data_IF_584148792436
#
_entry.id   IF_584148792436
#
_cell.length_a   1.000
_cell.length_b   1.000
_cell.length_c   1.000
_cell.angle_alpha   90.00
_cell.angle_beta   90.00
_cell.angle_gamma   90.00
#
_symmetry.space_group_name_H-M   'P 1'
#
loop_
_entity.id
_entity.type
_entity.pdbx_description
1 polymer ?
#
# COMPACT_ATOMS: atom_id res chain seq x y z
N UNK A 1 7.12 -25.31 11.43
CA UNK A 1 7.49 -23.96 11.92
C UNK A 1 7.02 -22.85 12.18
N UNK A 2 6.96 -21.97 13.38
CA UNK A 2 5.80 -21.14 13.31
C UNK A 2 6.89 -19.66 13.78
N UNK A 3 6.97 -18.94 12.82
CA UNK A 3 7.75 -17.72 12.24
C UNK A 3 8.00 -16.43 12.98
N UNK A 4 6.73 -16.11 13.96
CA UNK A 4 6.76 -15.19 15.03
C UNK A 4 5.60 -15.34 16.16
N UNK A 5 6.20 -14.81 17.08
CA UNK A 5 5.04 -14.51 18.12
C UNK A 5 4.55 -12.85 18.16
N UNK A 6 3.36 -13.06 18.63
CA UNK A 6 2.60 -11.46 19.30
C UNK A 6 2.52 -10.59 18.06
N UNK A 7 1.40 -10.47 17.23
CA UNK A 7 0.94 -9.42 15.93
C UNK A 7 -0.09 -9.54 15.53
N UNK A 8 -0.81 -9.13 14.38
CA UNK A 8 -1.58 -9.87 13.53
C UNK A 8 -0.72 -9.31 12.51
N UNK A 9 -0.45 -10.77 11.45
CA UNK A 9 0.66 -10.69 10.87
C UNK A 9 0.03 -11.21 9.29
N UNK A 10 0.02 -10.46 8.10
CA UNK A 10 -0.50 -10.80 7.11
C UNK A 10 0.26 -10.74 5.42
N UNK A 11 0.15 -11.06 4.35
CA UNK A 11 0.09 -10.91 3.32
C UNK A 11 1.98 -11.51 3.22
N UNK A 12 2.36 -12.45 3.13
CA UNK A 12 3.58 -12.39 3.20
C UNK A 12 4.25 -13.05 1.64
N UNK A 13 5.01 -11.99 1.57
CA UNK A 13 5.70 -12.11 -0.06
C UNK A 13 7.15 -12.40 -0.17
N UNK A 14 7.69 -13.06 -0.82
CA UNK A 14 9.16 -13.89 -0.93
C UNK A 14 9.41 -12.58 -2.09
N UNK A 15 10.49 -12.21 -1.61
CA UNK A 15 11.62 -11.52 -2.83
C UNK A 15 11.69 -12.73 -3.27
N UNK A 16 11.95 -12.42 -5.18
CA UNK A 16 12.62 -13.04 -6.04
C UNK A 16 14.03 -13.46 -6.35
N UNK A 17 14.63 -12.98 -5.12
CA UNK A 17 16.15 -13.69 -4.76
C UNK A 17 16.20 -14.71 -3.75
N UNK A 18 14.85 -14.42 -2.81
CA UNK A 18 14.73 -15.60 -1.89
C UNK A 18 15.47 -15.18 -0.68
N UNK A 19 15.91 -14.31 -0.55
CA UNK A 19 16.70 -13.79 0.80
C UNK A 19 16.03 -12.75 1.94
N UNK A 20 14.48 -12.55 1.54
CA UNK A 20 13.79 -11.79 2.27
C UNK A 20 12.18 -12.69 2.33
N UNK A 21 11.58 -12.01 2.94
CA UNK A 21 10.17 -12.19 3.32
C UNK A 21 9.31 -11.11 3.72
N UNK A 22 8.80 -10.40 3.33
CA UNK A 22 7.98 -9.09 3.19
C UNK A 22 6.77 -9.23 4.00
N UNK A 23 5.80 -9.12 4.74
CA UNK A 23 4.71 -9.43 5.18
C UNK A 23 4.88 -7.96 6.47
N UNK A 24 3.14 -7.74 6.79
CA UNK A 24 2.67 -6.56 6.84
C UNK A 24 2.34 -7.21 8.17
N UNK A 25 2.37 -6.05 9.35
CA UNK A 25 2.55 -6.37 10.72
C UNK A 25 1.83 -5.09 11.54
N UNK A 26 0.84 -5.45 12.56
CA UNK A 26 0.12 -4.29 13.63
C UNK A 26 0.89 -4.18 14.32
N UNK A 27 2.05 -4.39 14.54
CA UNK A 27 3.31 -4.50 15.62
C UNK A 27 3.82 -3.00 15.67
N UNK A 28 3.67 -2.67 17.06
CA UNK A 28 4.28 -1.34 17.40
C UNK A 28 5.77 -1.07 17.10
N UNK A 29 6.40 -0.68 16.15
CA UNK A 29 7.51 -0.41 16.02
C UNK A 29 8.31 -0.38 17.06
N UNK A 30 9.44 -0.64 17.63
CA UNK A 30 10.01 -0.38 18.84
C UNK A 30 10.18 1.57 18.80
N UNK A 31 9.79 2.36 19.64
CA UNK A 31 9.85 3.65 19.52
C UNK A 31 10.80 3.74 19.92
N UNK A 32 11.79 4.30 18.51
CA UNK A 32 12.70 5.10 19.16
C UNK A 32 12.79 6.23 20.45
N UNK A 33 13.31 6.39 21.49
CA UNK A 33 13.10 7.35 22.43
C UNK A 33 13.20 8.56 22.21
N UNK A 34 11.90 9.25 22.29
CA UNK A 34 11.73 10.35 22.02
C UNK A 34 10.10 10.92 21.97
N UNK A 35 9.18 9.80 21.82
CA UNK A 35 7.76 10.03 21.94
C UNK A 35 7.69 10.42 23.18
N UNK A 36 8.51 11.26 23.85
CA UNK A 36 7.43 11.61 25.18
C UNK A 36 6.17 12.33 24.81
N UNK A 37 5.03 11.32 25.01
CA UNK A 37 3.46 11.61 25.14
C UNK A 37 3.15 12.40 26.44
N UNK A 38 3.22 13.36 26.81
CA UNK A 38 2.88 13.49 28.19
C UNK A 38 1.37 13.76 27.74
N UNK A 39 0.76 13.36 29.05
CA UNK A 39 -0.32 13.04 29.20
C UNK A 39 -0.87 11.37 28.83
N UNK A 40 -0.89 10.86 29.63
CA UNK A 40 -1.88 9.99 30.23
C UNK A 40 -3.01 9.21 29.89
N UNK A 41 -3.13 8.99 28.61
CA UNK A 41 -4.60 7.93 28.52
C UNK A 41 -3.77 6.53 27.76
N UNK A 42 -3.83 5.65 28.42
CA UNK A 42 -3.98 4.43 27.45
C UNK A 42 -4.90 4.13 26.33
N UNK A 43 -4.27 4.68 25.54
CA UNK A 43 -4.78 4.85 24.00
C UNK A 43 -4.99 3.68 23.12
N UNK A 44 -5.93 2.62 23.62
CA UNK A 44 -6.34 1.09 23.12
C UNK A 44 -5.98 1.36 20.93
N UNK A 45 -5.27 2.16 20.51
CA UNK A 45 -4.84 2.49 18.95
C UNK A 45 -3.75 1.61 18.94
N UNK A 46 -4.77 0.35 18.80
CA UNK A 46 -3.71 -0.95 17.70
C UNK A 46 -3.19 0.25 16.35
N UNK A 47 -1.81 -0.60 16.15
CA UNK A 47 -1.04 -0.31 15.42
C UNK A 47 -1.24 -0.11 14.04
N UNK A 48 -0.91 0.60 13.20
CA UNK A 48 -1.26 0.39 12.05
C UNK A 48 -0.54 -0.50 11.43
N UNK A 49 -1.11 -1.31 10.23
CA UNK A 49 -0.02 -2.68 9.63
C UNK A 49 1.06 -2.01 8.92
N UNK A 50 2.29 -2.27 9.33
CA UNK A 50 3.11 -1.53 8.64
C UNK A 50 3.87 -2.65 7.93
N UNK A 51 5.47 -2.27 7.02
CA UNK A 51 6.10 -3.57 6.47
C UNK A 51 6.81 -3.96 6.79
N UNK A 52 7.31 -5.05 7.10
CA UNK A 52 8.35 -5.59 7.83
C UNK A 52 9.42 -6.98 7.14
N UNK A 53 10.48 -6.72 7.19
CA UNK A 53 11.41 -7.92 6.67
C UNK A 53 11.65 -9.14 7.82
N UNK A 54 12.17 -10.33 6.75
CA UNK A 54 12.75 -11.29 7.77
C UNK A 54 13.58 -12.29 6.74
N UNK A 55 14.58 -12.29 7.41
CA UNK A 55 15.40 -13.96 6.09
C UNK A 55 14.67 -15.04 6.10
N UNK A 56 14.42 -15.66 5.19
CA UNK A 56 14.33 -17.28 5.93
C UNK A 56 14.52 -18.43 6.48
N UNK A 57 16.45 -17.81 6.69
CA UNK A 57 17.37 -18.16 7.47
C UNK A 57 17.13 -17.68 8.80
N UNK A 58 16.41 -17.06 9.70
CA UNK A 58 16.05 -16.58 10.71
C UNK A 58 16.46 -15.77 11.26
N UNK A 59 16.02 -15.12 12.47
CA UNK A 59 16.52 -13.88 12.64
C UNK A 59 15.25 -13.15 13.17
N UNK A 60 15.41 -11.92 13.61
CA UNK A 60 14.43 -10.75 14.22
C UNK A 60 13.66 -10.19 13.08
N UNK A 61 12.45 -9.88 12.85
CA UNK A 61 11.88 -9.23 11.53
C UNK A 61 11.92 -7.64 11.98
N UNK A 62 12.35 -6.75 11.01
CA UNK A 62 12.33 -5.36 11.57
C UNK A 62 11.74 -4.47 10.80
N UNK A 63 11.01 -3.55 11.40
CA UNK A 63 10.39 -2.66 10.27
C UNK A 63 11.17 -2.16 9.08
N UNK A 64 10.14 -1.75 7.93
CA UNK A 64 10.95 -1.42 6.92
C UNK A 64 9.90 0.13 6.33
N UNK A 65 8.84 0.26 6.84
CA UNK A 65 8.20 1.69 6.88
C UNK A 65 7.81 1.70 8.25
N UNK A 66 7.18 3.02 8.44
CA UNK A 66 6.56 3.53 10.29
C UNK A 66 5.82 4.78 9.07
N UNK A 67 4.70 4.79 9.30
CA UNK A 67 3.74 5.63 9.61
C UNK A 67 2.38 5.90 10.10
N UNK A 68 1.66 7.28 9.90
CA UNK A 68 0.07 6.81 10.57
C UNK A 68 -0.89 6.22 9.67
N UNK A 69 -0.33 5.48 8.06
CA UNK A 69 -1.48 5.29 7.24
C UNK A 69 -1.23 3.68 6.87
N UNK A 70 -2.04 2.94 7.30
CA UNK A 70 -1.87 1.22 7.12
C UNK A 70 -1.45 0.97 5.50
N UNK A 71 -0.28 0.37 5.20
CA UNK A 71 0.14 -0.55 4.31
C UNK A 71 -0.83 -1.53 3.78
N UNK A 72 -1.24 -1.22 2.80
CA UNK A 72 -2.50 -2.59 2.93
C UNK A 72 -2.05 -3.79 1.74
N UNK A 73 -1.12 -3.13 0.53
CA UNK A 73 -0.48 -3.74 -0.84
C UNK A 73 1.13 -3.36 -0.69
N UNK A 74 1.06 -4.93 -1.15
CA UNK A 74 3.03 -4.62 -0.91
C UNK A 74 3.23 -5.78 -2.31
N UNK A 75 4.34 -5.50 -3.37
CA UNK A 75 4.97 -6.05 -4.29
C UNK A 75 6.37 -6.00 -4.33
N UNK A 76 7.02 -6.92 -5.00
CA UNK A 76 9.03 -6.77 -5.09
C UNK A 76 8.94 -6.59 -6.60
N UNK A 77 9.76 -5.48 -6.99
CA UNK A 77 10.69 -5.47 -8.55
C UNK A 77 10.74 -7.24 -8.06
N UNK A 78 11.42 -7.10 -9.60
CA UNK A 78 11.73 -8.48 -10.23
C UNK A 78 13.22 -8.72 -10.29
N UNK A 79 14.30 -7.07 -9.81
CA UNK A 79 15.43 -7.52 -9.31
C UNK A 79 15.83 -7.58 -7.31
N UNK A 80 14.68 -8.08 -7.03
CA UNK A 80 14.98 -7.93 -5.49
C UNK A 80 15.74 -6.36 -4.69
N UNK A 81 15.12 -5.57 -5.27
CA UNK A 81 15.80 -4.00 -4.53
C UNK A 81 14.87 -3.00 -3.89
N UNK A 82 13.88 -3.44 -5.37
CA UNK A 82 12.43 -1.83 -4.79
C UNK A 82 11.48 -2.59 -4.22
N UNK A 83 10.97 -2.75 -2.93
CA UNK A 83 9.56 -2.29 -2.19
C UNK A 83 8.68 -1.97 -3.00
N UNK A 84 7.69 -2.04 -3.59
CA UNK A 84 6.27 -1.24 -3.84
C UNK A 84 5.10 -1.87 -3.03
N UNK A 85 4.83 0.12 -2.39
CA UNK A 85 3.50 -0.68 -1.82
C UNK A 85 2.44 0.52 -1.99
N UNK A 86 1.45 0.48 -0.82
CA UNK A 86 0.20 1.18 -1.24
C UNK A 86 -0.09 1.64 0.19
N UNK A 87 -0.52 2.80 0.54
CA UNK A 87 -1.00 3.54 1.77
C UNK A 87 -2.18 4.14 0.94
N UNK A 88 -3.34 4.60 2.66
CA UNK A 88 -3.98 5.54 1.99
C UNK A 88 -3.25 7.10 1.94
N UNK A 89 -3.42 7.99 0.98
CA UNK A 89 -3.06 9.19 0.80
C UNK A 89 -3.46 9.90 2.01
N UNK A 90 -1.76 9.82 3.06
CA UNK A 90 -1.70 10.82 4.06
C UNK A 90 -2.01 12.47 3.95
N UNK A 91 -3.01 12.91 4.89
CA UNK A 91 -3.00 14.47 4.49
C UNK A 91 -1.90 14.99 4.93
N UNK A 92 -1.99 16.01 4.65
CA UNK A 92 -1.19 17.54 4.89
C UNK A 92 -1.65 18.27 6.07
N UNK A 93 -0.55 18.72 6.98
CA UNK A 93 -1.22 19.74 8.47
C UNK A 93 -2.27 20.28 7.78
N UNK A 94 -2.37 21.19 7.09
CA UNK A 94 -3.58 22.26 7.12
C UNK A 94 -4.99 21.50 6.22
N UNK A 95 -4.85 20.17 5.73
CA UNK A 95 -6.24 19.28 5.94
C UNK A 95 -6.10 18.32 7.19
N UNK A 96 -5.18 18.26 7.93
CA UNK A 96 -5.40 17.48 9.20
C UNK A 96 -6.04 18.65 10.10
N UNK A 97 -5.57 19.63 10.09
CA UNK A 97 -6.20 20.96 10.77
C UNK A 97 -7.43 21.24 10.77
N UNK A 98 -7.89 21.68 9.58
CA UNK A 98 -9.20 21.86 9.32
C UNK A 98 -10.04 20.65 9.04
N UNK A 99 -9.65 19.22 9.38
CA UNK A 99 -10.51 18.14 9.30
C UNK A 99 -10.68 18.23 10.84
N UNK A 100 -9.88 18.54 12.12
CA UNK A 100 -9.73 18.72 13.23
C UNK A 100 -10.72 19.82 13.36
N UNK A 101 -11.11 20.84 12.96
CA UNK A 101 -12.03 21.97 13.19
C UNK A 101 -13.49 21.27 12.94
N UNK A 102 -13.88 20.80 12.21
CA UNK A 102 -15.18 20.25 11.57
C UNK A 102 -15.30 18.99 12.69
N UNK A 103 -14.56 18.12 13.04
CA UNK A 103 -14.48 16.81 13.83
C UNK A 103 -15.68 16.94 15.40
N UNK A 104 -16.51 18.44 15.18
CA UNK A 104 -17.27 18.56 16.44
C UNK A 104 -18.68 17.50 15.75
N UNK A 105 -18.98 17.84 14.79
CA UNK A 105 -20.60 17.81 14.64
C UNK A 105 -21.05 16.72 13.30
N UNK A 106 -20.37 15.69 13.09
CA UNK A 106 -20.73 14.66 12.61
C UNK A 106 -19.68 13.12 12.39
N UNK A 107 -20.01 12.08 13.34
CA UNK A 107 -19.42 11.05 13.48
C UNK A 107 -19.51 10.14 12.60
N UNK A 108 -19.90 10.31 11.27
CA UNK A 108 -20.58 9.20 10.36
C UNK A 108 -19.87 9.30 8.62
N UNK A 109 -19.69 10.57 8.25
CA UNK A 109 -19.58 10.53 7.11
C UNK A 109 -18.40 10.88 5.90
N UNK A 110 -17.33 11.20 6.58
CA UNK A 110 -15.95 11.45 5.42
C UNK A 110 -14.52 11.18 6.09
N UNK A 111 -14.00 10.09 6.64
CA UNK A 111 -12.83 9.86 6.42
C UNK A 111 -12.87 8.58 5.27
N UNK A 112 -13.82 8.62 4.17
CA UNK A 112 -14.16 7.60 3.66
C UNK A 112 -14.06 7.31 1.97
N UNK A 113 -13.15 8.64 1.21
CA UNK A 113 -12.73 9.40 0.28
C UNK A 113 -11.12 9.44 -0.27
N UNK A 114 -10.37 9.03 1.02
CA UNK A 114 -9.11 8.86 0.00
C UNK A 114 -9.00 8.08 0.14
N UNK A 115 -8.64 7.91 -1.95
CA UNK A 115 -7.60 7.24 -2.36
C UNK A 115 -6.54 6.89 -2.10
N UNK A 116 -5.35 6.10 -2.81
CA UNK A 116 -4.14 5.90 -2.60
C UNK A 116 -3.14 6.29 -2.83
N UNK A 117 -1.81 6.05 -2.35
CA UNK A 117 -1.00 6.95 -3.18
C UNK A 117 0.05 5.63 -2.80
N UNK A 118 0.76 5.22 -4.13
CA UNK A 118 2.02 4.17 -4.31
C UNK A 118 3.24 4.33 -4.06
N UNK A 119 4.04 4.23 -3.35
CA UNK A 119 5.43 4.57 -3.00
C UNK A 119 6.49 3.08 -3.69
N UNK A 120 7.74 3.70 -3.84
CA UNK A 120 9.08 2.92 -3.86
C UNK A 120 9.74 2.93 -2.61
N UNK A 121 10.24 1.65 -2.05
CA UNK A 121 11.30 1.86 -1.49
C UNK A 121 12.59 1.14 -1.87
N UNK A 122 13.79 1.80 -1.86
CA UNK A 122 14.82 0.66 -1.84
C UNK A 122 15.44 -0.20 -0.50
N UNK A 123 15.33 -1.15 -0.99
CA UNK A 123 15.80 -1.92 0.34
C UNK A 123 17.27 -1.83 0.83
N UNK A 124 18.20 -1.62 0.10
CA UNK A 124 19.15 -1.58 0.23
C UNK A 124 19.33 -0.79 1.52
N UNK A 125 18.87 0.65 0.99
CA UNK A 125 18.79 2.09 2.02
C UNK A 125 18.06 1.41 2.78
N UNK A 126 17.16 1.18 2.79
CA UNK A 126 16.06 0.39 4.36
C UNK A 126 16.72 -0.31 5.39
N UNK A 127 17.12 -1.38 4.89
CA UNK A 127 18.65 -1.97 5.52
C UNK A 127 19.65 -1.43 6.12
N UNK A 128 20.55 -0.05 5.36
CA UNK A 128 21.78 0.57 6.09
C UNK A 128 21.06 1.54 6.57
N UNK A 129 19.65 1.59 6.81
CA UNK A 129 18.85 2.77 8.34
C UNK A 129 18.85 2.10 8.85
N UNK A 130 17.96 0.63 9.10
CA UNK A 130 18.05 -0.29 9.82
C UNK A 130 19.55 -0.34 10.94
N UNK A 131 20.07 -0.75 10.38
CA UNK A 131 21.40 -1.08 10.85
C UNK A 131 22.10 0.19 11.87
N UNK A 132 21.76 1.41 11.17
CA UNK A 132 22.21 2.33 11.58
C UNK A 132 21.86 3.06 12.97
N UNK A 133 20.34 2.61 12.63
CA UNK A 133 19.23 2.91 14.15
C UNK A 133 19.74 2.55 15.40
N UNK A 134 20.81 2.07 15.16
CA UNK A 134 21.34 2.15 17.13
C UNK A 134 21.86 3.67 17.45
N UNK A 135 22.19 4.69 16.42
CA UNK A 135 22.66 5.71 16.54
C UNK A 135 22.21 7.19 16.16
N UNK A 136 20.80 7.16 15.75
CA UNK A 136 20.45 8.52 15.17
C UNK A 136 18.93 9.11 15.79
N UNK A 137 19.06 10.18 16.39
CA UNK A 137 17.87 11.07 16.36
C UNK A 137 17.37 11.53 15.00
N UNK A 138 15.82 11.19 14.92
CA UNK A 138 15.59 11.74 14.01
C UNK A 138 15.22 13.42 13.83
N UNK A 139 16.07 13.78 12.99
CA UNK A 139 15.38 15.29 12.81
C UNK A 139 13.62 15.86 12.60
N UNK A 140 13.69 17.06 13.51
CA UNK A 140 12.57 17.39 14.11
C UNK A 140 11.33 17.73 12.21
N UNK A 141 12.23 17.97 11.33
CA UNK A 141 11.17 17.82 10.12
C UNK A 141 10.79 16.62 9.04
N UNK A 142 11.72 15.31 10.01
CA UNK A 142 11.36 14.19 8.94
C UNK A 142 10.16 13.80 9.69
N UNK A 143 10.09 14.21 11.06
CA UNK A 143 8.92 14.34 11.46
C UNK A 143 7.63 14.89 11.69
N UNK A 144 7.68 15.81 10.74
CA UNK A 144 6.47 16.64 10.51
C UNK A 144 6.23 16.26 9.16
N UNK A 145 7.00 15.46 7.98
CA UNK A 145 6.89 14.52 6.98
C UNK A 145 5.81 13.67 7.50
N UNK A 146 4.46 12.89 6.84
CA UNK A 146 3.91 11.69 7.71
C UNK A 146 4.79 10.49 6.44
N UNK A 147 5.74 10.72 5.89
CA UNK A 147 6.28 9.51 4.78
C UNK A 147 7.07 9.15 5.68
N UNK A 148 6.82 7.39 5.62
CA UNK A 148 8.15 6.64 5.71
C UNK A 148 9.58 6.93 5.11
N UNK A 149 10.18 6.83 6.26
CA UNK A 149 11.68 7.29 5.89
C UNK A 149 11.99 5.84 4.48
N UNK A 150 12.93 7.16 3.58
CA UNK A 150 13.21 6.58 2.08
C UNK A 150 12.23 5.97 1.56
N UNK A 151 10.83 6.30 1.74
CA UNK A 151 9.90 5.93 0.52
C UNK A 151 9.55 7.40 -0.56
N UNK A 152 9.67 7.04 -1.44
CA UNK A 152 9.44 7.99 -2.79
C UNK A 152 7.93 7.44 -3.61
N UNK A 153 6.81 8.47 -3.06
CA UNK A 153 5.62 8.41 -4.05
C UNK A 153 5.97 8.37 -5.30
N UNK A 154 4.98 7.21 -6.00
CA UNK A 154 5.60 7.36 -7.64
C UNK A 154 3.82 7.29 -8.10
N UNK A 155 2.99 7.40 -7.85
CA UNK A 155 1.40 7.17 -8.47
C UNK A 155 0.22 7.28 -7.30
N UNK A 156 -0.58 7.89 -7.81
CA UNK A 156 -1.86 8.19 -6.91
C UNK A 156 -2.92 7.84 -7.83
N UNK A 157 -4.50 7.29 -6.69
CA UNK A 157 -5.42 7.08 -7.43
C UNK A 157 -6.63 6.94 -6.25
N UNK A 158 -7.47 7.63 -7.07
CA UNK A 158 -8.83 8.02 -6.12
C UNK A 158 -9.74 6.58 -5.48
N UNK A 159 -8.41 5.13 -5.80
CA UNK A 159 -9.27 4.13 -5.48
C UNK A 159 -8.45 3.40 -4.50
N UNK A 160 -9.14 2.80 -3.69
CA UNK A 160 -7.74 1.88 -2.60
C UNK A 160 -7.29 0.55 -3.22
N UNK A 161 -6.07 0.28 -3.51
CA UNK A 161 -5.20 -0.55 -4.12
C UNK A 161 -5.13 -2.05 -3.71
N UNK A 162 -5.88 -3.04 -3.92
CA UNK A 162 -5.77 -4.09 -3.38
C UNK A 162 -4.97 -5.08 -3.81
N UNK A 163 -4.16 -4.79 -4.87
CA UNK A 163 -3.23 -6.05 -5.12
C UNK A 163 -2.43 -5.02 -6.15
N UNK A 164 -0.49 -5.10 -6.24
CA UNK A 164 0.58 -4.74 -6.80
C UNK A 164 1.31 -5.84 -7.18
N UNK A 165 1.06 -5.45 -8.38
CA UNK A 165 2.54 -6.51 -8.75
C UNK A 165 3.56 -6.11 -10.13
N UNK A 166 4.56 -5.86 -9.91
CA UNK A 166 5.68 -5.49 -10.55
C UNK A 166 6.19 -6.73 -11.66
N UNK A 167 6.00 -6.19 -12.90
CA UNK A 167 6.44 -6.67 -14.43
C UNK A 167 7.52 -7.18 -14.29
N UNK A 168 8.15 -8.49 -15.11
CA UNK A 168 9.37 -9.85 -14.67
C UNK A 168 10.12 -8.34 -15.68
N UNK A 169 10.17 -7.60 -15.93
CA UNK A 169 11.16 -6.74 -17.19
C UNK A 169 11.31 -5.52 -16.09
N UNK A 170 10.66 -5.48 -14.99
CA UNK A 170 10.98 -4.44 -14.39
C UNK A 170 10.74 -2.76 -14.86
N UNK A 171 9.39 -2.61 -15.89
CA UNK A 171 9.52 -1.40 -16.14
C UNK A 171 8.23 -0.80 -15.87
N UNK A 172 7.60 -1.82 -15.69
CA UNK A 172 5.88 -1.86 -15.21
C UNK A 172 5.16 -2.07 -13.87
N UNK A 173 4.14 -1.04 -13.45
CA UNK A 173 3.78 -1.86 -12.17
C UNK A 173 2.41 -2.00 -12.51
N UNK A 174 1.43 -3.16 -12.35
CA UNK A 174 0.09 -3.34 -12.76
C UNK A 174 -0.62 -3.32 -11.17
N UNK A 175 -1.46 -2.93 -10.95
CA UNK A 175 -2.38 -2.77 -9.91
C UNK A 175 -3.49 -2.51 -10.25
N UNK A 176 -4.89 -3.65 -9.35
CA UNK A 176 -5.76 -3.77 -9.36
C UNK A 176 -6.69 -2.95 -8.04
N UNK A 177 -7.88 -2.42 -8.57
CA UNK A 177 -8.36 -1.32 -7.11
C UNK A 177 -9.41 -1.98 -6.82
N UNK A 178 -10.27 -1.59 -5.52
CA UNK A 178 -11.33 -1.99 -4.78
C UNK A 178 -11.92 -0.53 -4.17
N UNK A 179 -12.61 -0.08 -3.56
CA UNK A 179 -13.86 0.55 -2.92
C UNK A 179 -12.79 1.10 -1.79
N UNK A 180 -13.09 2.80 -1.51
CA UNK A 180 -12.19 3.07 -0.31
C UNK A 180 -12.77 2.88 0.97
N UNK A 181 -14.05 2.74 0.64
CA UNK A 181 -15.08 2.36 2.00
C UNK A 181 -14.42 0.64 2.38
N UNK A 182 -14.22 -0.46 1.44
CA UNK A 182 -13.70 -1.29 1.46
C UNK A 182 -15.17 -2.41 1.57
N UNK A 183 -16.61 -1.72 1.20
CA UNK A 183 -17.71 -2.32 0.56
C UNK A 183 -17.94 -2.14 -0.63
N UNK A 184 -18.46 -3.43 -1.31
CA UNK A 184 -18.64 -3.10 -2.76
C UNK A 184 -19.99 -2.56 -2.55
N UNK A 185 -19.71 -1.10 -3.44
CA UNK A 185 -20.84 -0.03 -3.73
C UNK A 185 -20.57 0.42 -4.82
N UNK A 186 -20.20 0.18 -5.47
CA UNK A 186 -20.22 0.68 -7.05
C UNK A 186 -18.54 -0.39 -7.74
N UNK A 187 -19.39 -0.90 -9.07
CA UNK A 187 -18.36 -1.42 -9.74
C UNK A 187 -17.23 -0.74 -10.83
N UNK A 188 -17.33 0.64 -10.62
CA UNK A 188 -16.22 1.54 -11.26
C UNK A 188 -14.94 1.91 -10.54
N UNK A 189 -15.20 0.99 -9.10
CA UNK A 189 -14.23 1.28 -8.79
C UNK A 189 -13.03 -0.13 -8.87
N UNK A 190 -13.43 -1.07 -9.42
CA UNK A 190 -12.83 -2.10 -9.91
C UNK A 190 -12.04 -2.28 -10.92
N UNK A 191 -11.13 -1.67 -11.84
CA UNK A 191 -10.03 -2.15 -12.62
C UNK A 191 -8.75 -1.74 -12.31
N UNK A 192 -8.10 -2.35 -13.56
CA UNK A 192 -7.00 -2.68 -13.82
C UNK A 192 -5.91 -1.43 -14.12
N UNK A 193 -5.02 -1.07 -13.53
CA UNK A 193 -4.74 0.32 -14.24
C UNK A 193 -2.61 -0.19 -14.16
N UNK A 194 -1.98 0.45 -14.73
CA UNK A 194 -0.35 0.50 -14.93
C UNK A 194 0.08 1.64 -14.88
N UNK A 195 1.38 1.34 -14.56
CA UNK A 195 2.26 2.78 -14.12
C UNK A 195 3.54 2.36 -14.38
N UNK A 196 4.10 3.45 -15.68
CA UNK A 196 5.73 2.95 -16.25
C UNK A 196 6.38 3.92 -15.46
N UNK A 197 7.03 2.65 -14.62
CA UNK A 197 7.80 3.05 -13.55
C UNK A 197 9.11 4.22 -14.16
N UNK A 198 9.32 4.40 -15.37
CA UNK A 198 10.62 5.31 -15.46
C UNK A 198 9.94 6.94 -16.01
N UNK A 199 8.56 7.51 -15.66
CA UNK A 199 8.01 8.12 -16.16
C UNK A 199 7.07 8.81 -15.34
N UNK A 200 7.31 7.46 -13.55
CA UNK A 200 6.34 7.16 -12.50
C UNK A 200 6.27 8.66 -11.65
N UNK A 201 5.29 9.20 -10.90
CA UNK A 201 4.67 10.66 -10.86
C UNK A 201 3.60 10.12 -10.21
N UNK A 202 3.21 10.89 -8.59
CA UNK A 202 2.03 10.83 -8.08
C UNK A 202 0.92 11.78 -8.90
N UNK A 203 1.60 12.76 -9.43
CA UNK A 203 0.90 13.65 -10.12
C UNK A 203 0.27 13.32 -11.70
N UNK A 204 1.46 11.84 -12.05
CA UNK A 204 0.73 11.76 -13.30
C UNK A 204 0.04 10.31 -13.17
N UNK A 205 -1.88 10.51 -13.80
CA UNK A 205 -2.50 9.61 -13.29
C UNK A 205 -2.13 8.12 -14.18
N UNK A 206 -2.41 6.70 -13.19
CA UNK A 206 -2.06 5.46 -13.64
C UNK A 206 -2.97 5.11 -14.89
N UNK A 207 -2.24 4.40 -16.29
CA UNK A 207 -3.20 3.86 -17.21
C UNK A 207 -4.42 3.08 -17.15
N UNK A 208 -5.08 2.97 -17.12
CA UNK A 208 -6.28 2.24 -16.94
C UNK A 208 -6.40 1.10 -18.03
N UNK A 209 -6.42 -0.19 -17.70
CA UNK A 209 -6.71 -1.40 -18.89
C UNK A 209 -7.40 -1.27 -19.03
N UNK A 210 -8.52 -1.81 -18.11
CA UNK A 210 -9.47 -2.56 -18.56
C UNK A 210 -10.79 -1.07 -18.06
N UNK A 211 -11.94 -1.35 -18.48
CA UNK A 211 -12.89 -0.63 -18.81
C UNK A 211 -14.00 -1.55 -19.14
N UNK A 212 -14.40 -2.24 -17.69
CA UNK A 212 -15.18 -3.19 -17.44
C UNK A 212 -16.55 -2.88 -16.54
N UNK A 213 -17.48 -3.96 -15.89
CA UNK A 213 -18.12 -3.66 -14.98
C UNK A 213 -18.34 -4.75 -13.98
N UNK A 214 -16.46 -5.02 -13.22
CA UNK A 214 -16.11 -7.06 -13.04
C UNK A 214 -15.53 -6.49 -11.62
N UNK A 215 -16.21 -7.46 -10.46
CA UNK A 215 -14.42 -7.14 -9.41
C UNK A 215 -13.47 -8.33 -10.09
N UNK A 216 -12.46 -7.35 -10.94
CA UNK A 216 -11.53 -7.83 -10.81
C UNK A 216 -10.75 -8.73 -9.79
N UNK A 217 -10.05 -9.20 -9.53
CA UNK A 217 -9.32 -10.05 -8.44
C UNK A 217 -7.57 -10.99 -8.80
N UNK A 218 -7.06 -11.59 -8.24
CA UNK A 218 -5.83 -12.24 -8.34
C UNK A 218 -4.99 -11.71 -9.82
N UNK A 219 -4.30 -10.33 -9.96
CA UNK A 219 -3.55 -10.47 -10.64
C UNK A 219 -2.33 -10.83 -10.41
N UNK A 220 -2.01 -11.13 -12.14
CA UNK A 220 -0.62 -11.63 -12.37
C UNK A 220 0.10 -11.21 -13.72
N UNK A 221 1.14 -10.61 -13.92
CA UNK A 221 1.78 -10.47 -15.14
C UNK A 221 2.54 -11.91 -15.70
N UNK A 222 2.22 -12.03 -16.99
CA UNK A 222 2.75 -13.18 -17.56
C UNK A 222 4.16 -13.05 -17.79
N UNK A 223 5.28 -13.92 -17.76
CA UNK A 223 7.08 -13.97 -17.72
C UNK A 223 7.32 -13.27 -18.84
N UNK A 224 6.21 -12.61 -20.13
CA UNK A 224 6.84 -12.04 -21.04
C UNK A 224 6.59 -10.48 -20.73
N UNK A 225 6.11 -10.14 -19.97
CA UNK A 225 6.20 -8.64 -19.50
C UNK A 225 5.30 -7.88 -20.27
N UNK A 226 4.09 -8.49 -21.10
CA UNK A 226 3.22 -7.81 -21.97
C UNK A 226 1.76 -8.51 -21.75
N UNK A 227 1.62 -9.73 -21.05
CA UNK A 227 -0.22 -10.43 -20.70
C UNK A 227 -0.15 -9.50 -19.02
N UNK A 228 -1.18 -9.68 -18.73
CA UNK A 228 -1.59 -9.53 -17.40
C UNK A 228 -3.16 -10.80 -17.55
N UNK A 229 -2.92 -12.04 -16.92
CA UNK A 229 -3.90 -12.40 -15.93
C UNK A 229 -4.69 -12.00 -14.51
N UNK A 230 -5.82 -12.46 -14.42
CA UNK A 230 -7.05 -12.01 -13.25
C UNK A 230 -7.93 -12.51 -13.21
N UNK A 231 -8.62 -12.80 -12.14
CA UNK A 231 -9.98 -13.42 -12.06
C UNK A 231 -10.85 -12.51 -12.20
N UNK A 232 -12.22 -12.87 -12.57
CA UNK A 232 -13.26 -11.93 -12.25
C UNK A 232 -14.28 -12.62 -11.15
N UNK A 233 -14.50 -12.49 -9.83
CA UNK A 233 -15.29 -12.80 -9.19
C UNK A 233 -16.64 -12.37 -9.54
N UNK A 234 -17.44 -11.41 -9.97
CA UNK A 234 -18.52 -10.83 -10.30
C UNK A 234 -18.71 -9.81 -11.20
N UNK A 235 -19.87 -10.18 -11.96
CA UNK A 235 -20.05 -8.67 -13.18
C UNK A 235 -19.88 -9.04 -14.62
N UNK A 236 -19.12 -8.66 -15.54
CA UNK A 236 -19.29 -8.88 -16.85
C UNK A 236 -18.06 -8.26 -17.15
N UNK A 237 -16.95 -8.85 -18.11
CA UNK A 237 -15.94 -8.36 -18.98
C UNK A 237 -15.95 -7.82 -19.69
N UNK A 238 -17.33 -7.70 -21.06
CA UNK A 238 -18.03 -7.65 -22.12
C UNK A 238 -18.36 -5.96 -21.71
N UNK A 239 -18.64 -5.48 -20.70
CA UNK A 239 -18.97 -3.93 -20.53
C UNK A 239 -20.28 -4.34 -19.59
N UNK A 240 -21.42 -2.63 -20.12
CA UNK A 240 -22.69 -3.20 -19.89
C UNK A 240 -23.73 -4.45 -20.14
N UNK A 241 -24.51 -4.37 -19.25
CA UNK A 241 -25.50 -5.69 -20.08
C UNK A 241 -25.47 -4.76 -21.50
N UNK A 242 -26.06 -5.76 -22.28
CA UNK A 242 -26.83 -5.15 -23.57
C UNK A 242 -27.86 -5.76 -23.96
N UNK A 243 -29.30 -5.28 -23.45
CA UNK A 243 -30.60 -6.23 -23.57
C UNK A 243 -30.46 -6.74 -25.02
N UNK A 244 -30.49 -7.96 -25.28
CA UNK A 244 -30.50 -8.30 -26.76
C UNK A 244 -31.81 -8.62 -26.83
N UNK A 245 -33.01 -8.64 -25.87
CA UNK A 245 -34.78 -8.74 -26.19
C UNK A 245 -35.23 -7.68 -26.47
N UNK A 246 -35.13 -7.17 -27.75
CA UNK A 246 -36.27 -5.97 -28.82
C UNK A 246 -37.27 -7.05 -28.49
N UNK A 247 -38.00 -6.59 -27.47
CA UNK A 247 -39.18 -6.78 -27.50
C UNK A 247 -40.42 -6.32 -29.02
N UNK A 248 -40.38 -6.91 -29.88
CA UNK A 248 -41.39 -6.74 -31.15
C UNK A 248 -42.69 -6.31 -30.31
#
# INVERSE_FOLDING_TARGET
MRLTQSGHESSPRWSPDSRWIAFLSERRAPAGKGRESDDSKEDDSKGVAQLYLISPDGGEAFPVTEGEEEVHAVAWSADAKTLYFATRTPWNKEQKDDYKKIWKDTLQYRAAERGDTIYSLDLAHAIDLHAAGGTRETPKAEKESNTTLSANAIASTPWRVQQLEAAPDGRRLAFVTTSVSQRQEKLEEFEIYSVELAQASPQTPPHQLTHNEAFEQELTWANDSRHLFFAVQQGSVEGKYRDFQERL
#
